data_IF_119417594370
#
_entry.id   IF_119417594370
#
_cell.length_a   1.000
_cell.length_b   1.000
_cell.length_c   1.000
_cell.angle_alpha   90.00
_cell.angle_beta   90.00
_cell.angle_gamma   90.00
#
_symmetry.space_group_name_H-M   'P 1'
#
loop_
_entity.id
_entity.type
_entity.pdbx_description
1 polymer ?
#
# COMPACT_ATOMS: atom_id res chain seq x y z
N UNK A 1 2.51 24.02 14.65
CA UNK A 1 2.65 23.32 13.15
C UNK A 1 2.44 21.66 12.94
N UNK A 2 2.13 21.25 12.52
CA UNK A 2 2.25 19.53 13.02
C UNK A 2 3.20 19.44 11.89
N UNK A 3 3.98 19.20 12.11
CA UNK A 3 4.90 18.73 11.16
C UNK A 3 4.95 16.65 11.35
N UNK A 4 3.84 16.64 10.88
CA UNK A 4 2.95 15.19 10.72
C UNK A 4 3.59 14.95 9.39
N UNK A 5 4.06 13.58 9.43
CA UNK A 5 4.70 13.09 8.21
C UNK A 5 3.79 11.97 7.74
N UNK A 6 3.30 11.99 6.56
CA UNK A 6 2.07 10.62 6.21
C UNK A 6 2.58 10.07 5.17
N UNK A 7 1.79 9.06 4.69
CA UNK A 7 1.90 8.36 3.36
C UNK A 7 0.23 8.22 3.03
N UNK A 8 -0.04 8.42 1.81
CA UNK A 8 -1.62 8.02 1.77
C UNK A 8 -1.53 6.77 1.17
N UNK A 9 -2.59 5.90 1.18
CA UNK A 9 -1.96 4.54 0.71
C UNK A 9 -3.95 4.51 -0.31
N UNK A 10 -3.85 4.12 -1.29
CA UNK A 10 -4.70 3.74 -2.17
C UNK A 10 -4.60 2.63 -2.34
N UNK A 11 -6.29 1.78 -2.84
CA UNK A 11 -6.70 0.94 -3.07
C UNK A 11 -7.68 0.33 -4.52
N UNK A 12 -7.29 -0.26 -5.43
CA UNK A 12 -7.91 -0.41 -6.53
C UNK A 12 -8.82 -1.65 -7.22
N UNK A 13 -9.87 -1.67 -7.92
CA UNK A 13 -10.41 -2.62 -8.65
C UNK A 13 -10.65 -3.62 -7.75
N UNK A 14 -10.25 -4.91 -8.10
CA UNK A 14 -10.40 -5.86 -6.68
C UNK A 14 -9.85 -5.51 -5.50
N UNK A 15 -8.80 -5.20 -5.28
CA UNK A 15 -7.97 -4.80 -3.91
C UNK A 15 -8.70 -4.03 -3.16
N UNK A 16 -9.59 -3.00 -3.43
CA UNK A 16 -10.79 -1.70 -3.01
C UNK A 16 -11.44 -2.75 -2.50
N UNK A 17 -11.59 -3.98 -2.87
CA UNK A 17 -13.35 -4.70 -2.67
C UNK A 17 -12.70 -5.50 -1.69
N UNK A 18 -11.36 -6.12 -1.88
CA UNK A 18 -11.53 -7.13 -1.01
C UNK A 18 -11.06 -6.48 0.36
N UNK A 19 -10.76 -5.07 0.39
CA UNK A 19 -10.47 -4.57 1.93
C UNK A 19 -11.16 -3.59 2.59
N UNK A 20 -12.82 -3.32 1.33
CA UNK A 20 -13.64 -2.51 1.40
C UNK A 20 -13.15 -0.85 2.01
N UNK A 21 -12.17 -0.78 1.22
CA UNK A 21 -11.70 0.99 1.89
C UNK A 21 -10.65 1.48 0.17
N UNK A 22 -10.96 2.25 0.20
CA UNK A 22 -10.76 3.57 -1.08
C UNK A 22 -9.09 3.71 -0.98
N UNK A 23 -9.45 4.25 0.45
CA UNK A 23 -7.66 4.80 0.59
C UNK A 23 -7.92 5.27 2.42
N UNK A 24 -6.63 5.44 2.96
CA UNK A 24 -6.20 5.85 3.82
C UNK A 24 -5.02 6.55 4.12
N UNK A 25 -4.62 7.27 5.24
CA UNK A 25 -3.56 7.72 5.60
C UNK A 25 -2.77 7.41 6.87
N UNK A 26 -1.79 6.69 6.44
CA UNK A 26 -0.67 6.47 7.61
C UNK A 26 0.14 7.68 8.06
N UNK A 27 0.71 7.63 9.24
CA UNK A 27 1.67 8.59 9.92
C UNK A 27 3.05 7.92 9.37
N UNK A 28 4.33 7.92 8.50
CA UNK A 28 5.05 7.68 8.31
C UNK A 28 6.43 7.47 9.41
N UNK A 29 6.96 6.50 9.79
CA UNK A 29 8.00 6.33 10.83
C UNK A 29 9.18 5.72 9.54
N UNK A 30 9.91 5.21 10.68
CA UNK A 30 11.58 4.17 10.28
C UNK A 30 10.82 3.01 10.12
N UNK A 31 10.01 2.39 11.35
CA UNK A 31 9.51 1.31 10.95
C UNK A 31 8.35 0.62 10.09
N UNK A 32 7.93 2.42 9.10
CA UNK A 32 6.90 1.92 8.30
C UNK A 32 7.44 3.20 6.72
N UNK A 33 8.33 2.51 6.68
CA UNK A 33 9.49 3.74 5.45
C UNK A 33 9.48 2.79 4.23
N UNK A 34 8.93 1.25 3.98
CA UNK A 34 9.21 0.97 2.62
C UNK A 34 7.52 0.30 2.47
N UNK A 35 7.65 0.04 1.42
CA UNK A 35 6.55 -0.83 0.61
C UNK A 35 5.97 -2.13 1.69
N UNK A 36 6.62 -2.41 1.77
CA UNK A 36 7.22 -4.12 1.83
C UNK A 36 6.62 -3.60 3.65
N UNK A 37 6.85 -3.01 4.28
CA UNK A 37 6.63 -3.35 6.13
C UNK A 37 4.99 -2.07 6.03
N UNK A 38 4.67 -1.39 4.85
CA UNK A 38 3.28 -1.01 4.58
C UNK A 38 2.41 -2.18 4.71
N UNK A 39 2.86 -3.09 3.50
CA UNK A 39 2.21 -3.92 3.37
C UNK A 39 1.77 -5.37 4.35
N UNK A 40 2.91 -5.28 5.26
CA UNK A 40 2.91 -5.85 7.12
C UNK A 40 2.08 -5.55 7.80
N UNK A 41 2.27 -3.95 8.08
CA UNK A 41 1.37 -3.29 9.00
C UNK A 41 -0.04 -4.08 8.68
N UNK A 42 -0.15 -3.98 7.41
CA UNK A 42 -1.98 -3.40 7.01
C UNK A 42 -2.71 -5.25 6.90
N UNK A 43 -1.59 -5.59 6.54
CA UNK A 43 -1.89 -7.28 7.20
C UNK A 43 -2.34 -7.68 8.41
N UNK A 44 -1.96 -6.85 8.81
CA UNK A 44 -2.41 -7.43 10.08
C UNK A 44 -3.70 -6.89 10.73
N UNK A 45 -4.55 -5.95 9.41
CA UNK A 45 -6.10 -5.45 10.20
C UNK A 45 -7.23 -6.78 10.02
N UNK A 46 -6.74 -7.79 9.24
CA UNK A 46 -7.52 -8.74 9.55
C UNK A 46 -7.02 -10.11 7.97
N UNK A 47 -7.82 -11.10 7.94
CA UNK A 47 -7.40 -11.25 6.81
C UNK A 47 -8.19 -11.27 5.55
N UNK A 48 -8.98 -9.90 5.56
CA UNK A 48 -9.02 -9.69 3.86
C UNK A 48 -8.14 -8.82 3.54
N UNK A 49 -7.06 -8.40 4.60
CA UNK A 49 -6.47 -7.46 4.40
C UNK A 49 -5.36 -8.12 3.82
N UNK A 50 -4.76 -8.97 4.68
CA UNK A 50 -3.79 -10.23 4.67
C UNK A 50 -3.89 -11.08 2.82
N UNK A 51 -5.01 -11.45 2.47
CA UNK A 51 -5.54 -12.10 1.67
C UNK A 51 -4.99 -11.17 0.75
N UNK A 52 -5.43 -9.84 0.11
CA UNK A 52 -5.28 -9.39 -1.20
C UNK A 52 -4.01 -8.62 -0.85
N UNK A 53 -3.06 -8.72 -0.18
CA UNK A 53 -1.69 -7.71 -0.16
C UNK A 53 -0.75 -8.75 -0.07
N UNK A 54 -1.16 -10.56 0.27
CA UNK A 54 -0.41 -10.86 -0.07
C UNK A 54 -0.12 -11.65 -1.08
N UNK A 55 -0.87 -11.54 -2.28
CA UNK A 55 -0.99 -12.03 -3.73
C UNK A 55 0.91 -11.93 -4.41
N UNK A 56 0.98 -13.15 -4.90
CA UNK A 56 2.30 -12.50 -5.41
C UNK A 56 2.65 -11.77 -6.46
N UNK A 57 1.35 -11.91 -7.31
CA UNK A 57 1.83 -11.16 -8.25
C UNK A 57 0.85 -9.05 -8.27
N UNK A 58 0.85 -8.98 -7.30
CA UNK A 58 0.30 -7.74 -6.59
C UNK A 58 1.13 -6.56 -7.27
N UNK A 59 0.50 -5.62 -7.72
CA UNK A 59 1.26 -4.74 -8.05
C UNK A 59 1.04 -3.58 -7.31
N UNK A 60 1.93 -2.52 -6.80
CA UNK A 60 2.25 -1.58 -6.15
C UNK A 60 3.19 -0.57 -6.62
N UNK A 61 2.39 0.76 -6.63
CA UNK A 61 3.04 1.97 -6.90
C UNK A 61 3.58 3.16 -6.19
N UNK A 62 4.25 3.79 -6.47
CA UNK A 62 4.70 5.23 -5.76
C UNK A 62 4.56 6.45 -6.60
N UNK A 63 3.92 6.98 -6.06
CA UNK A 63 3.64 8.45 -7.19
C UNK A 63 3.59 8.29 -8.73
N UNK A 64 2.61 6.68 -8.59
CA UNK A 64 2.27 6.71 -9.82
C UNK A 64 3.25 5.66 -10.61
N UNK A 65 4.11 5.48 -10.00
CA UNK A 65 5.04 4.62 -10.77
C UNK A 65 5.58 3.00 -9.84
N UNK A 66 5.11 1.87 -10.95
CA UNK A 66 5.02 1.00 -10.68
C UNK A 66 6.62 0.67 -9.56
N UNK A 67 6.73 0.13 -8.47
CA UNK A 67 8.22 -0.15 -7.76
C UNK A 67 7.37 -1.49 -7.22
N UNK A 68 9.25 -2.24 -6.65
CA UNK A 68 9.59 -3.34 -6.19
C UNK A 68 9.01 -2.96 -4.87
N UNK A 69 8.80 -4.09 -3.84
CA UNK A 69 8.88 -3.74 -2.58
C UNK A 69 9.67 -3.65 -1.53
N UNK A 70 10.68 -3.09 -1.65
CA UNK A 70 12.01 -2.74 -1.13
C UNK A 70 12.14 -1.08 -1.19
N UNK A 71 11.55 -0.62 -2.21
CA UNK A 71 11.13 0.80 -2.64
C UNK A 71 11.02 1.52 -1.20
N UNK A 72 11.47 2.43 -1.13
CA UNK A 72 11.42 3.37 0.21
C UNK A 72 10.40 4.32 0.15
N UNK A 73 9.65 4.89 1.37
CA UNK A 73 8.97 5.71 1.27
C UNK A 73 9.51 7.04 2.10
N UNK A 74 8.70 8.30 1.29
CA UNK A 74 8.91 9.35 2.15
C UNK A 74 7.92 10.33 2.21
N UNK A 75 7.75 11.53 3.21
CA UNK A 75 6.73 11.97 3.58
C UNK A 75 5.99 12.68 2.58
N UNK A 76 4.60 12.42 2.28
CA UNK A 76 3.88 12.71 1.46
C UNK A 76 3.82 12.04 -0.18
N UNK A 77 4.16 10.60 -0.20
CA UNK A 77 4.36 9.94 -1.03
C UNK A 77 2.92 9.19 -0.92
N UNK A 78 2.55 8.93 -2.16
CA UNK A 78 1.11 8.34 -2.50
C UNK A 78 1.70 6.77 -2.69
N UNK A 79 0.89 5.77 -2.20
CA UNK A 79 1.06 4.46 -2.47
C UNK A 79 0.29 3.63 -2.87
N UNK A 80 -0.25 2.94 -3.99
CA UNK A 80 -1.18 2.26 -4.64
C UNK A 80 -1.01 1.19 -4.85
N UNK A 81 -1.89 -0.05 -4.40
CA UNK A 81 -1.93 -1.04 -4.36
C UNK A 81 -3.10 -1.45 -5.71
N UNK A 82 -2.75 -1.96 -7.21
CA UNK A 82 -3.62 -2.79 -7.79
C UNK A 82 -3.39 -4.34 -8.06
N UNK A 83 -4.50 -4.76 -7.82
CA UNK A 83 -4.49 -6.65 -8.41
C UNK A 83 -3.80 -7.06 -10.17
N UNK A 84 -3.36 -8.32 -9.67
CA UNK A 84 -2.22 -8.46 -10.39
C UNK A 84 -2.74 -8.03 -12.00
N UNK A 85 -2.34 -7.86 -12.97
CA UNK A 85 -2.47 -7.49 -14.42
C UNK A 85 -2.73 -8.94 -15.34
N UNK A 86 -3.66 -9.60 -15.17
CA UNK A 86 -3.88 -10.97 -16.19
C UNK A 86 -3.71 -10.68 -17.74
N UNK A 87 -2.90 -10.88 -17.94
CA UNK A 87 -2.76 -10.94 -19.37
C UNK A 87 -3.89 -11.27 -20.36
N UNK A 88 -4.72 -11.26 -20.60
CA UNK A 88 -5.50 -11.52 -21.39
C UNK A 88 -5.71 -12.21 -21.62
#
# INVERSE_FOLDING_TARGET
MSGEVTITVKFFSLIREAVATEQLVLEWSESLSTVEQVKAVLSERGEAWSAALSHPNLIQAVNQRVVFPEQNLADGDELAFFPPMTGG
#
